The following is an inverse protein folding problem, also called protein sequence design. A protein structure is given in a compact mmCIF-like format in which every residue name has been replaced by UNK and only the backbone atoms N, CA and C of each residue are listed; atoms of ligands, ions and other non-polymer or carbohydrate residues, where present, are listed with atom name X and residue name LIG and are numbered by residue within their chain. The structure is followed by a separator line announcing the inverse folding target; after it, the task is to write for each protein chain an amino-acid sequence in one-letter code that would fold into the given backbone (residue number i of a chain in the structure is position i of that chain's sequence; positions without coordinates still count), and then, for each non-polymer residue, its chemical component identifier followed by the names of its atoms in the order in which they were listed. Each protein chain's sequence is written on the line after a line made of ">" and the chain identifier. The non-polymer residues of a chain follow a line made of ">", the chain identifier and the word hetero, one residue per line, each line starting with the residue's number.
data_IF_019031379574
#
_entry.id   IF_019031379574
#
_cell.length_a   1.000
_cell.length_b   1.000
_cell.length_c   1.000
_cell.angle_alpha   90.00
_cell.angle_beta   90.00
_cell.angle_gamma   90.00
#
_symmetry.space_group_name_H-M   'P 1'
#
loop_
_entity.id
_entity.type
_entity.pdbx_description
1 polymer ?
#
# COMPACT_ATOMS: atom_id res chain seq x y z
N UNK A 1 11.09 -8.06 7.30
CA UNK A 1 9.91 -6.45 6.92
C UNK A 1 8.38 -7.36 6.68
N UNK A 2 7.45 -6.90 7.39
CA UNK A 2 6.20 -7.12 7.56
C UNK A 2 5.23 -5.88 6.57
N UNK A 3 4.73 -6.57 5.53
CA UNK A 3 4.23 -5.74 4.98
C UNK A 3 2.43 -5.81 4.19
N UNK A 4 2.10 -5.09 4.02
CA UNK A 4 0.46 -5.05 3.81
C UNK A 4 -0.03 -4.25 3.34
N UNK A 5 -1.43 -4.50 2.78
CA UNK A 5 -2.48 -3.79 1.79
C UNK A 5 -3.85 -3.03 2.32
N UNK A 6 -3.61 -1.54 1.97
CA UNK A 6 -4.82 -1.12 2.11
C UNK A 6 -5.51 0.10 1.67
N UNK A 7 -6.39 0.89 1.85
CA UNK A 7 -6.88 2.12 1.21
C UNK A 7 -6.88 3.52 1.94
N UNK A 8 -6.72 4.60 1.44
CA UNK A 8 -6.92 6.10 1.78
C UNK A 8 -7.79 6.01 3.53
N UNK A 9 -9.03 5.78 3.05
CA UNK A 9 -10.02 5.87 3.62
C UNK A 9 -10.35 5.17 4.89
N UNK A 10 -9.28 3.95 5.04
CA UNK A 10 -9.36 2.91 6.13
C UNK A 10 -8.96 3.53 7.76
N UNK A 11 -9.87 3.65 8.29
CA UNK A 11 -10.05 4.06 9.87
C UNK A 11 -8.53 3.64 10.66
N UNK A 12 -8.36 2.13 10.51
CA UNK A 12 -7.16 1.44 10.97
C UNK A 12 -6.52 1.98 10.95
N UNK A 13 -6.02 2.89 9.65
CA UNK A 13 -4.18 3.52 9.31
C UNK A 13 -4.20 4.73 10.30
N UNK A 14 -5.14 5.20 10.96
CA UNK A 14 -4.94 5.85 12.10
C UNK A 14 -4.11 5.19 13.45
N UNK A 15 -4.71 4.18 13.79
CA UNK A 15 -4.67 3.60 14.99
C UNK A 15 -3.27 2.84 14.74
N UNK A 16 -2.71 2.41 13.96
CA UNK A 16 -1.88 1.54 13.97
C UNK A 16 -0.07 2.02 14.15
N UNK A 17 0.53 1.22 14.74
CA UNK A 17 2.22 1.87 14.14
C UNK A 17 2.60 1.14 13.47
N UNK A 18 2.52 1.60 11.55
CA UNK A 18 3.21 1.42 10.24
C UNK A 18 3.53 2.86 9.68
N UNK A 19 4.17 2.47 8.90
CA UNK A 19 4.80 3.23 7.75
C UNK A 19 3.93 2.86 6.55
N UNK A 20 2.99 4.08 6.32
CA UNK A 20 2.16 4.57 5.44
C UNK A 20 3.21 4.43 3.89
N UNK A 21 2.53 3.79 2.96
CA UNK A 21 2.86 3.82 1.27
C UNK A 21 2.24 3.90 0.52
N UNK A 22 1.82 5.39 0.13
CA UNK A 22 1.39 5.59 -1.05
C UNK A 22 1.74 5.02 -2.38
N UNK A 23 1.02 4.28 -3.09
CA UNK A 23 1.23 3.61 -4.87
C UNK A 23 0.17 3.92 -5.45
N UNK A 24 -0.96 4.92 -5.13
CA UNK A 24 -1.40 5.21 -6.04
C UNK A 24 -1.28 6.78 -6.63
N UNK A 25 -1.97 7.47 -7.90
CA UNK A 25 -1.36 8.94 -8.63
C UNK A 25 -1.85 9.71 -7.93
N UNK A 26 -2.72 9.52 -7.46
CA UNK A 26 -3.55 10.77 -6.82
C UNK A 26 -3.25 11.07 -4.89
N UNK A 27 -3.61 11.80 -4.08
CA UNK A 27 -3.56 12.29 -3.20
C UNK A 27 -4.61 12.65 -2.66
N UNK A 28 -5.40 11.79 -1.36
CA UNK A 28 -6.62 12.50 -0.23
C UNK A 28 -5.86 13.87 -0.19
N UNK A 29 -6.80 14.98 -0.25
CA UNK A 29 -7.10 16.29 -0.42
C UNK A 29 -7.28 17.28 0.91
N UNK A 30 -7.67 15.62 2.56
CA UNK A 30 -8.35 16.45 3.42
C UNK A 30 -6.68 15.79 4.50
N UNK A 31 -7.61 16.27 5.43
CA UNK A 31 -6.17 15.80 7.06
C UNK A 31 -5.78 14.43 7.11
N UNK A 32 -4.77 13.78 6.95
CA UNK A 32 -5.04 12.63 7.33
C UNK A 32 -4.17 12.57 8.67
N UNK A 33 -4.63 11.09 9.56
CA UNK A 33 -4.41 10.91 11.24
C UNK A 33 -2.62 10.37 11.14
N UNK A 34 -2.50 10.53 10.02
CA UNK A 34 -0.61 10.06 9.65
C UNK A 34 -0.23 10.16 8.74
N UNK A 35 1.02 10.25 8.97
CA UNK A 35 1.98 10.42 8.09
C UNK A 35 2.17 9.29 6.66
N UNK A 36 2.75 9.41 5.35
CA UNK A 36 2.99 8.46 4.34
C UNK A 36 4.25 8.86 4.02
N UNK A 37 4.48 7.53 3.08
CA UNK A 37 6.01 8.11 1.79
C UNK A 37 4.86 7.35 0.77
N UNK A 38 5.98 8.18 -0.20
CA UNK A 38 5.57 7.80 -1.78
C UNK A 38 6.43 7.28 -2.39
N UNK A 39 5.75 5.97 -3.03
CA UNK A 39 6.19 5.46 -3.79
C UNK A 39 5.57 5.10 -5.53
N UNK A 40 5.72 6.15 -6.31
CA UNK A 40 5.14 7.09 -7.44
C UNK A 40 5.86 5.76 -8.56
N UNK A 41 6.85 4.94 -8.16
CA UNK A 41 7.66 3.77 -9.40
C UNK A 41 6.21 3.02 -9.28
N UNK A 42 5.02 2.84 -8.38
CA UNK A 42 4.27 1.52 -7.90
C UNK A 42 3.00 2.54 -8.43
N UNK A 43 2.59 3.55 -8.73
CA UNK A 43 1.74 4.32 -9.35
C UNK A 43 1.41 3.41 -10.43
N UNK A 44 0.56 3.84 -11.04
CA UNK A 44 -0.04 3.11 -12.96
C UNK A 44 0.48 4.42 -13.75
N UNK A 45 1.12 3.66 -14.65
CA UNK A 45 1.53 4.67 -15.68
C UNK A 45 0.70 5.45 -16.41
N UNK A 46 0.86 6.33 -17.03
CA UNK A 46 -0.31 7.48 -18.06
C UNK A 46 -0.66 5.86 -18.86
N UNK A 47 0.08 5.20 -19.74
CA UNK A 47 -0.13 3.99 -20.64
C UNK A 47 -1.31 3.22 -19.93
N UNK A 48 -0.97 2.68 -18.62
CA UNK A 48 -1.96 2.00 -17.70
C UNK A 48 -3.00 2.84 -17.51
N UNK A 49 -3.07 3.86 -17.28
CA UNK A 49 -4.28 4.63 -16.87
C UNK A 49 -5.21 4.79 -17.79
N UNK A 50 -4.49 5.23 -18.91
CA UNK A 50 -5.61 5.33 -20.21
C UNK A 50 -5.61 4.51 -20.86
N UNK A 51 -5.76 3.08 -20.56
CA UNK A 51 -6.24 1.91 -20.93
C UNK A 51 -7.26 1.38 -20.59
N UNK A 52 -8.61 1.93 -21.45
CA UNK A 52 -9.81 1.28 -21.35
C UNK A 52 -10.00 -0.40 -21.30
N UNK A 53 -9.22 -1.27 -22.01
CA UNK A 53 -8.80 -2.74 -21.54
C UNK A 53 -7.55 -3.20 -21.22
N UNK A 54 -7.41 -4.78 -20.84
CA UNK A 54 -5.99 -4.86 -20.90
C UNK A 54 -5.26 -3.79 -19.89
N UNK A 55 -5.64 -3.15 -18.77
CA UNK A 55 -5.05 -2.42 -17.87
C UNK A 55 -3.99 -3.24 -17.38
N UNK A 56 -4.46 -4.31 -16.84
CA UNK A 56 -4.22 -5.33 -15.87
C UNK A 56 -3.08 -6.04 -16.23
N UNK A 57 -2.24 -6.27 -17.90
CA UNK A 57 -1.23 -6.66 -17.85
C UNK A 57 -0.71 -5.91 -18.55
N UNK A 58 -0.75 -4.40 -18.84
CA UNK A 58 -0.22 -3.49 -18.72
C UNK A 58 0.78 -2.83 -17.69
N UNK A 59 -0.13 -3.16 -16.54
CA UNK A 59 0.52 -2.56 -15.55
C UNK A 59 1.15 -3.60 -14.34
N UNK A 60 0.85 -5.23 -14.91
CA UNK A 60 2.05 -6.11 -15.22
C UNK A 60 3.36 -6.33 -15.30
N UNK A 61 3.52 -5.99 -16.81
CA UNK A 61 4.51 -5.58 -17.71
C UNK A 61 5.05 -4.09 -16.70
N UNK A 62 4.38 -3.20 -15.92
CA UNK A 62 4.78 -1.88 -15.46
C UNK A 62 6.01 -2.62 -14.50
N UNK A 63 5.18 -3.71 -13.59
CA UNK A 63 5.80 -4.23 -12.62
C UNK A 63 7.34 -5.07 -13.14
N UNK A 64 7.09 -5.94 -14.32
CA UNK A 64 8.27 -6.74 -14.61
C UNK A 64 9.49 -5.18 -14.98
N UNK A 65 9.34 -4.67 -15.69
CA UNK A 65 10.03 -3.57 -15.73
C UNK A 65 10.97 -2.80 -15.13
N UNK A 66 10.02 -2.66 -13.73
CA UNK A 66 11.04 -2.03 -12.28
C UNK A 66 11.70 -3.79 -12.24
N UNK A 67 10.98 -4.87 -11.72
CA UNK A 67 11.40 -5.96 -11.32
C UNK A 67 11.52 -5.74 -9.58
N UNK A 68 11.09 -7.11 -8.83
CA UNK A 68 10.57 -7.47 -8.06
C UNK A 68 11.37 -6.87 -7.56
N UNK A 69 13.00 -7.02 -7.47
CA UNK A 69 14.25 -6.63 -6.37
C UNK A 69 14.18 -5.03 -6.02
N UNK A 70 13.95 -4.63 -7.10
CA UNK A 70 13.71 -3.14 -6.81
C UNK A 70 12.50 -2.35 -6.20
N UNK A 71 11.30 -3.16 -5.99
CA UNK A 71 10.44 -3.13 -5.22
C UNK A 71 10.87 -3.19 -4.04
N UNK A 72 10.89 -4.46 -3.69
CA UNK A 72 11.28 -4.77 -2.42
C UNK A 72 12.36 -3.97 -1.70
N UNK A 73 13.71 -3.44 -2.22
CA UNK A 73 14.67 -2.78 -1.88
C UNK A 73 14.22 -1.44 -1.37
N UNK A 74 13.63 -0.74 -2.40
CA UNK A 74 12.81 0.20 -1.76
C UNK A 74 11.63 0.48 -1.09
N UNK A 75 11.08 -0.83 -0.76
CA UNK A 75 10.08 -0.79 0.68
C UNK A 75 11.58 -1.17 2.03
N UNK A 76 12.11 -1.79 1.56
CA UNK A 76 13.10 -1.79 2.73
C UNK A 76 13.71 -0.66 3.37
N UNK A 77 13.99 0.26 2.35
CA UNK A 77 14.55 1.72 2.70
C UNK A 77 13.53 2.78 3.03
N UNK A 78 12.02 1.98 2.75
CA UNK A 78 11.11 2.89 4.02
C UNK A 78 10.64 2.11 4.83
N UNK A 79 10.87 0.96 5.02
CA UNK A 79 10.36 0.13 6.09
C UNK A 79 10.66 0.78 7.87
N UNK A 80 12.29 1.11 7.97
CA UNK A 80 12.90 2.05 9.36
C UNK A 80 12.19 0.66 10.14
N UNK A 81 12.07 -0.26 10.63
CA UNK A 81 12.22 -0.88 11.23
C UNK A 81 10.42 -1.17 11.80
N UNK A 82 9.38 -0.36 10.58
CA UNK A 82 7.87 -0.69 11.32
C UNK A 82 7.64 -1.55 10.00
N UNK A 83 6.31 -1.83 10.35
CA UNK A 83 5.58 -2.23 8.98
C UNK A 83 5.25 -1.41 8.26
N UNK A 84 4.83 -1.78 6.75
CA UNK A 84 4.51 -1.20 5.79
C UNK A 84 3.43 -1.29 5.14
N UNK A 85 2.53 -0.27 5.13
CA UNK A 85 0.91 -0.48 4.66
C UNK A 85 0.75 0.56 3.44
N UNK A 86 1.10 -0.27 2.13
CA UNK A 86 0.64 -0.15 0.25
C UNK A 86 -0.63 0.56 0.40
N UNK A 87 -1.14 2.10 0.08
CA UNK A 87 -1.89 2.31 -0.12
C UNK A 87 -2.35 2.80 -1.59
N UNK A 88 -3.72 2.41 -1.56
CA UNK A 88 -4.46 2.86 -2.96
C UNK A 88 -6.14 3.47 -2.48
N UNK A 89 -6.72 3.81 -3.83
CA UNK A 89 -7.92 4.58 -3.26
C UNK A 89 -8.47 3.47 -3.09
N UNK A 90 -8.90 2.33 -4.26
CA UNK A 90 -10.52 1.64 -4.03
C UNK A 90 -10.05 0.77 -2.95
N UNK A 91 -11.47 0.51 -2.23
CA UNK A 91 -11.17 -0.69 -1.23
C UNK A 91 -11.40 -1.96 -1.24
N UNK A 92 -12.06 -2.47 -2.82
CA UNK A 92 -11.42 -3.64 -3.03
C UNK A 92 -10.06 -4.19 -3.29
N UNK A 93 -9.19 -4.74 -2.90
CA UNK A 93 -7.99 -4.71 -3.87
C UNK A 93 -8.14 -5.88 -4.94
N UNK A 94 -9.33 -6.50 -5.19
CA UNK A 94 -9.41 -7.33 -6.26
C UNK A 94 -9.63 -5.98 -7.57
N UNK A 95 -10.12 -4.61 -7.61
CA UNK A 95 -10.35 -4.23 -8.21
C UNK A 95 -9.50 -2.73 -7.84
N UNK A 96 -7.87 -3.26 -7.98
CA UNK A 96 -7.43 -2.22 -7.66
C UNK A 96 -5.77 -2.09 -8.21
N UNK A 97 -4.88 -1.84 -8.92
CA UNK A 97 -3.59 -1.93 -9.07
C UNK A 97 -2.87 -2.20 -7.57
N UNK A 98 -3.01 -2.29 -6.59
CA UNK A 98 -2.55 -2.88 -5.09
C UNK A 98 -2.92 -4.35 -5.45
N UNK A 99 -3.81 -5.19 -5.35
CA UNK A 99 -3.77 -6.14 -5.51
C UNK A 99 -3.07 -6.99 -6.72
N UNK A 100 -2.77 -6.33 -7.91
CA UNK A 100 -1.70 -6.69 -8.65
C UNK A 100 -0.38 -6.90 -7.87
N UNK A 101 -0.27 -5.53 -7.32
CA UNK A 101 1.35 -5.60 -6.67
C UNK A 101 1.20 -6.60 -5.33
N UNK A 102 0.61 -6.87 -4.73
CA UNK A 102 0.56 -7.91 -3.81
C UNK A 102 0.54 -8.84 -4.41
N UNK A 103 -0.03 -9.46 -5.66
CA UNK A 103 -0.35 -11.01 -6.18
C UNK A 103 1.84 -11.17 -7.15
N UNK A 104 2.24 -10.23 -7.47
CA UNK A 104 3.25 -9.92 -8.13
C UNK A 104 4.55 -9.89 -7.04
N UNK A 105 4.24 -9.43 -5.60
CA UNK A 105 5.00 -9.89 -4.29
C UNK A 105 4.78 -10.99 -4.01
N UNK A 106 3.91 -11.54 -4.09
CA UNK A 106 3.86 -13.30 -3.15
C UNK A 106 4.31 -14.21 -4.42
N UNK A 107 3.97 -13.89 -5.94
CA UNK A 107 4.95 -14.84 -6.55
C UNK A 107 6.22 -14.66 -6.77
N UNK A 108 7.05 -13.54 -5.79
CA UNK A 108 8.63 -13.81 -5.78
C UNK A 108 8.53 -13.37 -4.37
N UNK A 109 7.82 -14.81 -3.57
CA UNK A 109 8.42 -14.72 -2.30
C UNK A 109 8.18 -13.59 -1.12
N UNK A 110 7.08 -12.85 -1.28
CA UNK A 110 7.21 -11.74 0.02
C UNK A 110 5.68 -11.61 0.26
N UNK A 111 5.72 -12.05 1.53
CA UNK A 111 4.27 -12.52 2.30
C UNK A 111 4.03 -10.47 2.25
N UNK A 112 2.45 -10.34 1.55
CA UNK A 112 1.91 -9.10 1.68
C UNK A 112 0.71 -9.50 2.09
N UNK A 113 -0.47 -9.12 2.30
CA UNK A 113 -1.62 -9.22 3.30
C UNK A 113 -2.88 -8.09 3.30
N UNK A 114 -3.76 -7.90 3.42
CA UNK A 114 -4.65 -6.83 3.35
C UNK A 114 -5.00 -6.92 5.16
N UNK A 115 -4.52 -5.25 5.10
CA UNK A 115 -4.54 -4.93 7.02
C UNK A 115 -6.21 -5.24 7.61
N UNK A 116 -6.13 -6.22 8.23
CA UNK A 116 -7.50 -6.48 9.02
C UNK A 116 -6.92 -5.76 10.41
N UNK A 117 -7.96 -5.55 11.74
CA UNK A 117 -7.96 -5.29 13.00
C UNK A 117 -7.13 -6.57 14.00
N UNK A 118 -6.07 -5.93 14.69
CA UNK A 118 -5.29 -6.25 15.57
C UNK A 118 -3.79 -7.47 14.04
N UNK A 119 -3.82 -6.91 13.21
CA UNK A 119 -2.64 -7.28 12.24
C UNK A 119 -1.44 -6.67 13.45
N UNK A 120 -1.32 -5.22 13.11
CA UNK A 120 -0.29 -4.25 14.08
C UNK A 120 -0.51 -3.89 15.18
N UNK A 121 0.39 -3.18 15.72
CA UNK A 121 0.32 -2.84 17.50
C UNK A 121 -0.21 -1.01 17.12
N UNK A 122 -0.69 -1.19 18.08
CA UNK A 122 -1.78 0.21 17.83
C UNK A 122 -0.64 1.15 18.21
N UNK A 123 -0.69 2.83 17.65
CA UNK A 123 0.23 3.71 17.39
C UNK A 123 0.30 3.67 19.22
N UNK A 124 1.39 4.44 19.71
CA UNK A 124 1.76 5.17 21.24
C UNK A 124 1.18 6.36 21.11
N UNK A 125 0.15 6.13 22.44
CA UNK A 125 -0.65 7.30 22.81
C UNK A 125 -1.60 7.69 22.03
N UNK A 126 -2.59 6.68 21.42
CA UNK A 126 -3.84 6.37 21.15
C UNK A 126 -4.63 5.57 22.83
N UNK A 127 -5.18 6.62 23.18
CA UNK A 127 -6.20 6.48 24.55
C UNK A 127 -7.27 5.57 24.05
N UNK A 128 -6.89 4.45 23.96
CA UNK A 128 -8.58 3.27 23.51
C UNK A 128 -9.88 4.34 24.34
N UNK A 129 -10.82 4.96 23.28
CA UNK A 129 -12.01 5.73 24.21
C UNK A 129 -12.11 4.91 25.46
N UNK A 130 -12.19 5.69 26.65
CA UNK A 130 -12.71 5.21 27.72
C UNK A 130 -14.30 4.78 27.56
N UNK A 131 -15.31 3.84 27.23
CA UNK A 131 -16.37 3.39 27.76
C UNK A 131 -16.41 4.02 28.94
N UNK A 132 -17.49 5.14 29.12
CA UNK A 132 -18.29 5.30 30.16
C UNK A 132 -20.01 4.88 30.05
#
# INVERSE_FOLDING_TARGET
>A
MRLLTSFWSNPLLGEVDAVMVSTSRGRPRWALPYSYRRMDELAPSDEVWNADEGWRDLYREQLDRLGPDAVVGRLVEIYGGKACVLLCWERDPADCHRGIVAAYLREHGVEIEELVSGDLPQRKGIRAPRLF
#
